data_IF_550351568493
#
_entry.id   IF_550351568493
#
_cell.length_a   1.000
_cell.length_b   1.000
_cell.length_c   1.000
_cell.angle_alpha   90.00
_cell.angle_beta   90.00
_cell.angle_gamma   90.00
#
_symmetry.space_group_name_H-M   'P 1'
#
loop_
_entity.id
_entity.type
_entity.pdbx_description
1 polymer ?
#
# COMPACT_ATOMS: atom_id res chain seq x y z
N UNK A 1 -72.96 -33.44 19.69
CA UNK A 1 -74.15 -33.62 20.33
C UNK A 1 -73.35 -32.74 21.65
N UNK A 2 -74.18 -31.16 21.32
CA UNK A 2 -74.07 -30.28 22.41
C UNK A 2 -72.81 -30.25 23.30
N UNK A 3 -72.55 -29.00 24.12
CA UNK A 3 -72.92 -27.44 23.43
C UNK A 3 -71.93 -26.75 24.33
N UNK A 4 -72.08 -25.39 23.64
CA UNK A 4 -71.20 -24.75 24.25
C UNK A 4 -70.86 -23.53 25.88
N UNK A 5 -70.52 -22.69 26.12
CA UNK A 5 -70.36 -21.27 26.82
C UNK A 5 -69.37 -21.80 27.88
N UNK A 6 -68.74 -20.53 28.57
CA UNK A 6 -68.56 -19.18 28.13
C UNK A 6 -67.27 -18.78 28.63
N UNK A 7 -66.28 -17.86 27.55
CA UNK A 7 -66.40 -15.89 27.73
C UNK A 7 -65.70 -15.53 28.71
N UNK A 8 -64.31 -14.89 28.67
CA UNK A 8 -63.87 -13.82 29.06
C UNK A 8 -64.50 -13.09 29.99
N UNK A 9 -63.44 -12.48 31.09
CA UNK A 9 -63.42 -11.41 31.77
C UNK A 9 -61.86 -11.38 32.22
N UNK A 10 -61.53 -9.61 31.58
CA UNK A 10 -60.51 -8.91 32.00
C UNK A 10 -59.18 -9.24 32.51
N UNK A 11 -58.29 -8.39 31.32
CA UNK A 11 -57.29 -7.96 31.36
C UNK A 11 -56.73 -6.89 33.07
N UNK A 12 -55.39 -6.99 33.16
CA UNK A 12 -55.21 -5.95 34.31
C UNK A 12 -55.43 -6.42 35.86
N UNK A 13 -55.31 -6.82 36.38
CA UNK A 13 -54.43 -6.07 37.29
C UNK A 13 -53.49 -7.35 38.43
N UNK A 14 -51.78 -6.45 38.20
CA UNK A 14 -50.69 -7.26 38.92
C UNK A 14 -49.87 -7.87 38.74
N UNK A 15 -49.02 -7.61 37.99
CA UNK A 15 -47.51 -7.28 39.05
C UNK A 15 -47.73 -8.35 40.00
N UNK A 16 -46.08 -8.89 40.72
CA UNK A 16 -45.63 -9.52 41.77
C UNK A 16 -45.94 -10.80 41.60
N UNK A 17 -45.35 -11.76 41.15
CA UNK A 17 -44.37 -13.19 40.78
C UNK A 17 -43.29 -12.83 39.88
N UNK A 18 -42.38 -12.20 40.86
CA UNK A 18 -41.43 -12.07 40.36
C UNK A 18 -40.78 -12.87 40.44
N UNK A 19 -40.53 -13.44 38.66
CA UNK A 19 -39.16 -13.87 38.34
C UNK A 19 -37.93 -12.96 37.93
N UNK A 20 -37.34 -12.62 39.52
CA UNK A 20 -36.23 -11.84 39.04
C UNK A 20 -35.30 -12.61 37.92
N UNK A 21 -35.20 -11.98 36.81
CA UNK A 21 -34.02 -12.23 36.21
C UNK A 21 -32.81 -11.11 37.32
N UNK A 22 -32.34 -11.76 37.35
CA UNK A 22 -30.62 -10.82 37.88
C UNK A 22 -30.52 -9.84 36.69
N UNK A 23 -31.13 -9.22 36.79
CA UNK A 23 -29.79 -7.66 35.77
C UNK A 23 -28.42 -8.25 36.26
N UNK A 24 -28.38 -9.21 35.38
CA UNK A 24 -26.67 -9.38 35.33
C UNK A 24 -26.26 -8.08 34.99
N UNK A 25 -25.71 -6.76 35.93
CA UNK A 25 -24.76 -5.76 35.49
C UNK A 25 -23.45 -6.44 34.39
N UNK A 26 -23.99 -6.06 33.37
CA UNK A 26 -22.82 -6.39 32.07
C UNK A 26 -21.88 -6.04 32.66
N UNK A 27 -20.72 -6.52 33.60
CA UNK A 27 -19.99 -6.87 34.48
C UNK A 27 -19.01 -6.24 33.09
N UNK A 28 -18.34 -5.27 33.00
CA UNK A 28 -17.31 -3.83 32.02
C UNK A 28 -16.54 -4.78 31.34
N UNK A 29 -17.22 -5.41 30.27
CA UNK A 29 -16.35 -5.71 28.87
C UNK A 29 -15.53 -5.23 28.61
N UNK A 30 -13.80 -5.39 29.07
CA UNK A 30 -12.83 -4.36 29.20
C UNK A 30 -11.53 -5.41 28.88
N UNK A 31 -10.92 -5.20 27.78
CA UNK A 31 -10.23 -6.48 27.28
C UNK A 31 -9.35 -5.79 26.50
N UNK A 32 -7.98 -5.68 27.44
CA UNK A 32 -7.06 -4.94 26.48
C UNK A 32 -6.46 -5.54 25.57
N UNK A 33 -6.06 -6.39 25.20
CA UNK A 33 -5.65 -6.70 24.27
C UNK A 33 -6.38 -6.59 22.70
N UNK A 34 -7.82 -5.86 22.78
CA UNK A 34 -8.31 -5.73 21.68
C UNK A 34 -7.72 -4.64 21.37
N UNK A 35 -7.95 -4.02 19.72
CA UNK A 35 -7.49 -3.20 19.12
C UNK A 35 -7.70 -1.44 19.72
N UNK A 36 -7.09 -0.41 19.62
CA UNK A 36 -7.81 0.64 20.21
C UNK A 36 -9.34 0.94 20.36
N UNK A 37 -9.83 1.22 21.24
CA UNK A 37 -10.91 1.77 21.09
C UNK A 37 -12.33 1.03 20.65
N UNK A 38 -11.73 -0.53 20.82
CA UNK A 38 -12.65 -1.65 20.67
C UNK A 38 -12.78 -2.29 21.97
N UNK A 39 -12.43 -1.97 22.92
CA UNK A 39 -11.47 -2.74 24.54
C UNK A 39 -12.93 -3.42 25.12
N UNK A 40 -13.73 -2.67 24.53
CA UNK A 40 -15.53 -3.17 25.25
C UNK A 40 -16.15 -4.39 24.62
N UNK A 41 -15.74 -4.52 23.59
CA UNK A 41 -16.33 -5.57 22.77
C UNK A 41 -15.97 -6.62 23.21
N UNK A 42 -16.55 -7.86 22.90
CA UNK A 42 -16.25 -9.28 23.25
C UNK A 42 -15.33 -9.55 22.24
N UNK A 43 -13.78 -9.97 22.08
CA UNK A 43 -12.82 -10.05 21.08
C UNK A 43 -13.59 -11.44 20.01
N UNK A 44 -14.73 -12.43 20.27
CA UNK A 44 -15.22 -12.93 19.23
C UNK A 44 -16.25 -12.28 18.02
N UNK A 45 -16.49 -10.90 18.64
CA UNK A 45 -17.08 -10.29 17.57
C UNK A 45 -16.06 -8.82 16.55
N UNK A 46 -15.10 -9.39 17.31
CA UNK A 46 -14.09 -8.30 16.74
C UNK A 46 -13.03 -8.58 15.47
N UNK A 47 -13.15 -7.57 14.27
CA UNK A 47 -12.58 -7.99 13.10
C UNK A 47 -11.13 -6.94 13.40
N UNK A 48 -10.03 -7.45 13.56
CA UNK A 48 -8.65 -6.32 13.72
C UNK A 48 -8.51 -6.03 12.86
N UNK A 49 -8.96 -6.74 11.29
CA UNK A 49 -8.11 -5.97 10.06
C UNK A 49 -9.92 -6.08 9.15
N UNK A 50 -9.15 -5.05 8.50
CA UNK A 50 -10.78 -5.07 6.91
C UNK A 50 -9.90 -6.35 5.80
N UNK A 51 -10.57 -5.73 4.32
CA UNK A 51 -9.51 -6.33 3.24
C UNK A 51 -10.44 -5.67 2.16
N UNK A 52 -10.08 -5.81 0.60
CA UNK A 52 -10.59 -4.93 -0.26
C UNK A 52 -11.82 -5.91 -1.35
N UNK A 53 -12.26 -6.81 -0.37
CA UNK A 53 -12.99 -7.98 -1.54
C UNK A 53 -14.27 -7.79 -1.50
N UNK A 54 -14.77 -7.67 -2.83
CA UNK A 54 -16.27 -7.10 -2.84
C UNK A 54 -17.27 -8.09 -2.42
N UNK A 55 -17.98 -7.58 -1.80
CA UNK A 55 -19.15 -8.57 -1.07
C UNK A 55 -20.55 -8.04 -1.47
N UNK A 56 -21.47 -9.05 -1.98
CA UNK A 56 -23.00 -9.04 -2.58
C UNK A 56 -23.49 -8.33 -1.85
N UNK A 57 -24.67 -7.59 -2.41
CA UNK A 57 -25.49 -7.20 -1.31
C UNK A 57 -26.80 -8.13 -0.75
N UNK A 58 -27.08 -9.17 -1.17
CA UNK A 58 -27.65 -10.19 -0.91
C UNK A 58 -26.98 -11.87 -0.57
N UNK A 59 -28.05 -12.86 0.16
CA UNK A 59 -27.64 -13.97 0.53
C UNK A 59 -26.56 -14.27 1.55
N UNK A 60 -26.16 -15.21 1.32
CA UNK A 60 -25.02 -15.86 2.64
C UNK A 60 -23.26 -15.11 2.52
N UNK A 61 -23.07 -14.39 3.17
CA UNK A 61 -21.73 -14.03 3.36
C UNK A 61 -20.54 -14.81 2.95
N UNK A 62 -20.77 -16.38 3.43
CA UNK A 62 -19.50 -17.00 3.29
C UNK A 62 -19.57 -17.38 2.00
N UNK A 63 -20.59 -17.48 0.95
CA UNK A 63 -21.02 -17.99 -0.34
C UNK A 63 -20.06 -16.64 -1.48
N UNK A 64 -19.86 -15.48 -0.79
CA UNK A 64 -19.31 -14.24 -1.77
C UNK A 64 -18.12 -14.16 -2.09
N UNK A 65 -17.36 -14.73 -1.72
CA UNK A 65 -15.19 -15.46 -2.31
C UNK A 65 -14.96 -16.69 -2.44
N UNK A 66 -15.83 -17.29 -3.41
CA UNK A 66 -15.53 -18.49 -4.18
C UNK A 66 -13.51 -18.32 -4.34
N UNK A 67 -12.87 -17.39 -4.14
CA UNK A 67 -11.70 -17.47 -4.63
C UNK A 67 -11.36 -15.80 -3.48
N UNK A 68 -10.21 -16.47 -2.75
CA UNK A 68 -9.49 -15.07 -2.16
C UNK A 68 -8.06 -14.29 -2.46
N UNK A 69 -8.73 -13.40 -3.62
CA UNK A 69 -6.94 -12.77 -4.04
C UNK A 69 -5.98 -13.00 -2.78
N UNK A 70 -4.47 -12.96 -3.01
CA UNK A 70 -4.10 -12.87 -2.52
C UNK A 70 -2.68 -12.34 -2.63
N UNK A 71 -2.73 -10.94 -3.54
CA UNK A 71 -1.90 -10.10 -4.00
C UNK A 71 -3.02 -8.79 -4.72
N UNK A 72 -2.38 -7.75 -4.34
CA UNK A 72 -2.74 -6.44 -4.50
C UNK A 72 -2.26 -5.57 -5.74
N UNK A 73 -2.49 -4.93 -6.63
CA UNK A 73 -2.08 -4.42 -7.49
C UNK A 73 -3.03 -3.01 -7.95
N UNK A 74 -2.25 -1.50 -7.18
CA UNK A 74 -2.82 -0.67 -7.80
C UNK A 74 -2.12 0.08 -8.86
N UNK A 75 -2.99 1.04 -9.26
CA UNK A 75 -2.79 1.76 -10.59
C UNK A 75 -3.25 3.20 -10.63
N UNK A 76 -2.17 4.02 -10.91
CA UNK A 76 -2.50 5.68 -11.00
C UNK A 76 -3.02 6.48 -12.45
N UNK A 77 -4.20 6.56 -12.88
CA UNK A 77 -4.39 6.15 -13.64
C UNK A 77 -5.05 7.60 -14.33
N UNK A 78 -5.24 7.81 -15.70
CA UNK A 78 -6.38 8.63 -16.45
C UNK A 78 -6.47 8.01 -17.50
N UNK A 79 -7.85 8.21 -17.77
CA UNK A 79 -8.60 7.66 -18.97
C UNK A 79 -7.43 7.63 -20.67
N UNK A 80 -6.77 8.77 -20.81
CA UNK A 80 -6.08 8.63 -22.38
C UNK A 80 -5.18 7.48 -21.92
N UNK A 81 -4.48 7.11 -21.10
CA UNK A 81 -3.66 5.62 -20.84
C UNK A 81 -4.45 4.15 -20.61
N UNK A 82 -5.72 4.28 -20.60
CA UNK A 82 -6.06 3.10 -20.44
C UNK A 82 -5.88 1.87 -21.27
N UNK A 83 -5.52 1.66 -22.31
CA UNK A 83 -5.22 0.83 -23.35
C UNK A 83 -3.17 0.01 -22.91
N UNK A 84 -2.43 1.08 -22.34
CA UNK A 84 -1.78 0.79 -21.69
C UNK A 84 -1.89 -0.07 -20.51
N UNK A 85 -2.46 0.51 -19.70
CA UNK A 85 -3.24 -0.11 -18.07
C UNK A 85 -4.02 -1.25 -18.62
N UNK A 86 -4.91 -1.68 -19.32
CA UNK A 86 -4.96 -2.78 -19.91
C UNK A 86 -4.26 -4.21 -20.16
N UNK A 87 -3.07 -3.32 -20.79
CA UNK A 87 -2.28 -4.28 -21.36
C UNK A 87 -1.39 -4.70 -20.14
N UNK A 88 -1.25 -3.90 -18.99
CA UNK A 88 -0.81 -3.88 -17.65
C UNK A 88 -1.52 -5.25 -16.57
N UNK A 89 -3.01 -4.73 -17.06
CA UNK A 89 -4.06 -5.89 -16.29
C UNK A 89 -3.73 -7.12 -16.93
N UNK A 90 -3.70 -6.87 -17.92
CA UNK A 90 -3.49 -8.50 -18.80
C UNK A 90 -2.28 -9.74 -17.87
N UNK A 91 -1.35 -8.92 -17.52
CA UNK A 91 -0.46 -9.59 -16.30
C UNK A 91 -0.68 -10.18 -15.26
N UNK A 92 -2.08 -10.00 -14.68
CA UNK A 92 -2.21 -9.84 -13.29
C UNK A 92 -3.06 -11.23 -13.57
N UNK A 93 -3.16 -12.41 -12.99
CA UNK A 93 -4.34 -13.56 -12.47
C UNK A 93 -5.13 -12.97 -11.58
N UNK A 94 -5.83 -13.91 -11.09
CA UNK A 94 -6.64 -13.75 -10.48
C UNK A 94 -6.60 -13.61 -9.19
N UNK A 95 -5.50 -13.66 -8.83
CA UNK A 95 -5.04 -14.10 -7.85
C UNK A 95 -5.21 -12.14 -7.17
N UNK A 96 -5.17 -11.94 -8.22
CA UNK A 96 -4.70 -10.38 -7.86
C UNK A 96 -6.19 -9.23 -7.26
N UNK A 97 -6.26 -8.33 -6.66
CA UNK A 97 -6.88 -7.38 -6.17
C UNK A 97 -6.68 -6.18 -7.63
N UNK A 98 -7.33 -5.96 -8.37
CA UNK A 98 -7.22 -4.59 -8.88
C UNK A 98 -7.63 -3.13 -8.66
N UNK A 99 -7.17 -2.52 -7.81
CA UNK A 99 -7.36 -1.07 -7.64
C UNK A 99 -6.82 0.38 -8.77
N UNK A 100 -7.79 0.64 -8.96
CA UNK A 100 -7.64 2.07 -9.90
C UNK A 100 -7.43 3.33 -9.20
N UNK A 101 -6.67 3.68 -9.07
CA UNK A 101 -6.80 5.32 -8.39
C UNK A 101 -6.69 6.68 -9.39
N UNK A 102 -7.60 6.97 -10.15
CA UNK A 102 -8.16 7.88 -11.42
C UNK A 102 -8.25 9.25 -10.83
N UNK A 103 -6.77 9.74 -11.29
CA UNK A 103 -6.72 10.98 -10.92
C UNK A 103 -7.56 12.22 -12.24
N UNK A 104 -8.11 11.58 -12.92
CA UNK A 104 -9.09 12.70 -14.35
C UNK A 104 -10.64 12.62 -13.47
N UNK A 105 -11.14 11.70 -12.69
CA UNK A 105 -12.61 11.77 -12.37
C UNK A 105 -13.07 10.82 -13.30
N UNK A 106 -12.08 9.79 -14.27
CA UNK A 106 -13.30 8.91 -15.08
C UNK A 106 -12.85 7.58 -14.86
N UNK A 107 -14.24 6.81 -14.60
CA UNK A 107 -13.95 6.04 -13.94
C UNK A 107 -15.00 4.92 -14.92
N UNK A 108 -16.51 5.29 -15.15
CA UNK A 108 -17.50 4.57 -15.80
C UNK A 108 -17.34 3.82 -17.03
N UNK A 109 -16.84 5.27 -18.00
CA UNK A 109 -16.16 4.96 -19.41
C UNK A 109 -15.44 3.89 -19.34
N UNK A 110 -14.33 2.95 -18.74
CA UNK A 110 -13.58 1.85 -18.60
C UNK A 110 -14.85 0.56 -18.99
N UNK A 111 -15.66 0.74 -18.23
CA UNK A 111 -16.37 -0.28 -18.11
C UNK A 111 -17.60 -0.95 -19.41
N UNK A 112 -17.12 0.34 -20.39
CA UNK A 112 -18.22 0.19 -21.42
C UNK A 112 -17.00 -0.34 -22.70
N UNK A 113 -15.79 -0.39 -22.48
CA UNK A 113 -14.31 -1.28 -23.25
C UNK A 113 -13.75 -2.06 -22.86
N UNK A 114 -14.02 -2.27 -21.64
CA UNK A 114 -12.88 -3.55 -20.68
C UNK A 114 -13.99 -4.33 -19.86
N UNK A 115 -14.28 -5.16 -19.95
CA UNK A 115 -14.94 -6.23 -18.98
C UNK A 115 -14.69 -6.64 -17.59
N UNK A 116 -12.80 -6.71 -17.20
CA UNK A 116 -12.18 -6.54 -16.50
C UNK A 116 -12.60 -5.65 -15.53
N UNK A 117 -12.57 -4.52 -15.93
CA UNK A 117 -13.01 -3.33 -15.37
C UNK A 117 -13.75 -3.26 -14.13
N UNK A 118 -14.86 -3.94 -14.64
CA UNK A 118 -16.25 -4.23 -14.19
C UNK A 118 -15.93 -4.68 -12.29
N UNK A 119 -14.69 -5.82 -12.51
CA UNK A 119 -14.29 -6.48 -11.21
C UNK A 119 -13.14 -5.54 -10.96
N UNK A 120 -13.08 -4.50 -10.89
CA UNK A 120 -11.67 -3.66 -10.34
C UNK A 120 -12.56 -2.69 -9.60
N UNK A 121 -11.38 -2.11 -8.37
CA UNK A 121 -12.10 -1.27 -7.80
C UNK A 121 -11.17 0.32 -8.03
N UNK A 122 -12.71 1.13 -8.24
CA UNK A 122 -11.97 2.77 -8.72
C UNK A 122 -12.06 3.17 -7.62
N UNK A 123 -11.27 4.29 -7.79
CA UNK A 123 -11.28 5.46 -6.43
C UNK A 123 -10.77 6.49 -7.72
N UNK A 124 -11.80 7.44 -7.02
CA UNK A 124 -11.49 9.02 -8.27
C UNK A 124 -11.84 10.20 -7.34
N UNK A 125 -10.01 10.69 -7.33
CA UNK A 125 -10.52 12.03 -6.88
C UNK A 125 -9.26 12.91 -7.57
N UNK A 126 -9.81 13.44 -7.85
CA UNK A 126 -9.44 14.62 -9.20
C UNK A 126 -7.96 15.08 -8.46
N UNK A 127 -7.05 15.32 -9.80
CA UNK A 127 -5.48 15.60 -9.45
C UNK A 127 -5.13 15.50 -8.31
N UNK A 128 -4.80 14.21 -7.99
CA UNK A 128 -4.30 13.48 -7.02
C UNK A 128 -2.86 12.39 -7.10
N UNK A 129 -1.91 12.83 -6.82
CA UNK A 129 -1.15 11.53 -6.42
C UNK A 129 -1.21 10.12 -6.66
N UNK A 130 -0.51 9.18 -7.19
CA UNK A 130 0.28 7.86 -6.22
C UNK A 130 -0.16 7.49 -4.92
N UNK A 131 1.09 8.44 -4.50
CA UNK A 131 0.99 8.18 -3.08
C UNK A 131 0.18 8.86 -2.14
N UNK A 132 -0.67 9.84 -2.70
CA UNK A 132 -1.99 10.59 -1.83
C UNK A 132 -3.10 9.61 -2.23
N UNK A 133 -3.26 9.32 -2.28
CA UNK A 133 -4.36 7.39 -2.89
C UNK A 133 -4.04 6.40 -2.09
N UNK A 134 -2.37 6.44 -1.91
CA UNK A 134 -1.81 5.04 -1.17
C UNK A 134 -1.71 4.93 0.19
N UNK A 135 -1.60 6.52 0.62
CA UNK A 135 -1.97 6.90 2.15
C UNK A 135 -2.68 6.57 2.92
N UNK A 136 -4.18 6.89 1.97
CA UNK A 136 -5.06 7.02 2.44
C UNK A 136 -6.35 5.47 1.93
N UNK A 137 -5.89 4.82 0.72
CA UNK A 137 -6.80 3.89 0.80
C UNK A 137 -5.95 2.69 0.72
N UNK A 138 -4.74 2.81 0.88
CA UNK A 138 -4.14 1.41 1.62
C UNK A 138 -3.61 1.68 2.99
N UNK A 139 -4.13 1.38 4.14
CA UNK A 139 -4.16 1.55 5.37
C UNK A 139 -4.02 0.01 5.62
N UNK A 140 -2.76 -0.22 6.84
CA UNK A 140 -2.37 -1.65 6.59
C UNK A 140 -3.25 -2.58 7.11
N UNK A 141 -3.64 -1.78 8.14
CA UNK A 141 -4.99 -3.15 8.50
C UNK A 141 -6.20 -3.32 7.04
N UNK A 142 -6.11 -2.53 6.34
CA UNK A 142 -6.92 -2.57 4.78
C UNK A 142 -6.69 -3.77 4.23
N UNK A 143 -5.49 -3.58 4.00
CA UNK A 143 -4.63 -4.22 3.00
C UNK A 143 -3.57 -5.62 3.93
N UNK A 144 -4.01 -6.10 5.00
CA UNK A 144 -3.59 -7.16 5.49
C UNK A 144 -3.41 -8.09 4.98
N UNK A 145 -4.58 -8.14 4.29
CA UNK A 145 -4.80 -9.73 3.59
C UNK A 145 -4.24 -9.87 2.52
N UNK A 146 -3.45 -9.16 1.68
CA UNK A 146 -2.60 -8.89 0.36
C UNK A 146 -1.10 -9.61 1.10
N UNK A 147 -0.14 -10.27 0.62
CA UNK A 147 0.99 -10.92 1.14
C UNK A 147 2.39 -9.66 0.31
N UNK A 148 1.29 -9.55 -1.10
CA UNK A 148 2.34 -8.22 -1.57
C UNK A 148 1.20 -7.61 -2.46
N UNK A 149 1.96 -6.57 -2.47
CA UNK A 149 1.23 -4.91 -2.78
C UNK A 149 2.10 -4.54 -4.26
N UNK A 150 1.53 -4.05 -5.06
CA UNK A 150 1.89 -3.16 -6.04
C UNK A 150 1.26 -2.17 -6.59
N UNK A 151 2.26 -0.76 -6.37
CA UNK A 151 2.00 0.06 -6.65
C UNK A 151 2.74 1.20 -7.57
N UNK A 152 1.64 0.69 -8.46
CA UNK A 152 2.38 1.26 -10.41
C UNK A 152 2.31 2.79 -10.62
N UNK A 153 3.02 2.98 -11.83
CA UNK A 153 2.54 3.95 -12.45
C UNK A 153 1.61 3.55 -13.55
N UNK A 154 1.02 4.46 -14.16
CA UNK A 154 0.52 3.83 -15.63
C UNK A 154 1.45 3.71 -17.14
N UNK A 155 2.14 4.29 -17.27
CA UNK A 155 3.30 4.57 -18.20
C UNK A 155 4.42 3.64 -18.61
N UNK A 156 4.06 2.53 -17.99
CA UNK A 156 4.84 1.47 -18.01
C UNK A 156 4.82 0.49 -18.97
N UNK A 157 5.42 -0.31 -20.10
CA UNK A 157 5.53 -1.18 -20.72
C UNK A 157 6.21 -2.57 -20.17
N UNK A 158 4.75 -3.85 -20.45
CA UNK A 158 4.96 -4.98 -19.54
C UNK A 158 5.25 -6.50 -20.30
N UNK A 159 5.71 -6.30 -21.52
CA UNK A 159 5.37 -7.06 -22.83
C UNK A 159 6.43 -8.36 -21.86
N UNK A 160 7.27 -8.35 -21.28
CA UNK A 160 8.46 -9.31 -20.41
C UNK A 160 8.36 -9.25 -19.28
N UNK A 161 7.10 -8.76 -18.63
CA UNK A 161 6.37 -9.16 -17.25
C UNK A 161 4.81 -9.80 -17.06
N UNK A 162 5.35 -10.98 -16.29
CA UNK A 162 4.46 -11.74 -15.75
C UNK A 162 4.59 -11.44 -13.77
N UNK A 163 3.24 -11.52 -13.78
CA UNK A 163 3.05 -10.93 -11.91
C UNK A 163 2.98 -12.16 -11.42
N UNK A 164 2.80 -13.48 -12.20
CA UNK A 164 2.65 -14.90 -10.77
C UNK A 164 3.88 -14.80 -10.79
N UNK A 165 5.15 -15.36 -12.01
CA UNK A 165 6.49 -15.40 -11.97
C UNK A 165 7.57 -14.26 -11.22
N UNK A 166 7.02 -13.55 -11.65
CA UNK A 166 8.00 -12.07 -10.12
C UNK A 166 7.64 -12.31 -9.12
N UNK A 167 6.11 -12.76 -8.57
CA UNK A 167 5.84 -13.38 -7.40
C UNK A 167 6.74 -14.33 -6.67
N UNK A 168 7.07 -15.51 -7.88
CA UNK A 168 7.35 -16.66 -7.46
C UNK A 168 9.09 -16.13 -6.91
N UNK A 169 9.53 -15.42 -8.05
CA UNK A 169 10.86 -15.07 -7.56
C UNK A 169 11.20 -14.26 -6.58
N UNK A 170 10.31 -13.32 -6.13
CA UNK A 170 10.67 -12.08 -4.84
C UNK A 170 10.70 -12.95 -3.87
N UNK A 171 9.86 -14.13 -3.74
CA UNK A 171 9.31 -15.48 -2.39
C UNK A 171 11.02 -16.15 -2.51
N UNK A 172 10.98 -16.28 -3.59
CA UNK A 172 13.07 -17.15 -3.85
C UNK A 172 13.91 -16.85 -3.11
N UNK A 173 13.73 -15.34 -3.11
CA UNK A 173 14.93 -14.21 -3.04
C UNK A 173 14.50 -13.74 -1.41
N UNK A 174 13.57 -14.10 -0.80
CA UNK A 174 13.13 -13.63 0.46
C UNK A 174 13.12 -12.01 0.19
N UNK A 175 12.51 -11.65 -1.00
CA UNK A 175 12.35 -9.83 -1.06
C UNK A 175 11.26 -9.76 -0.29
N UNK A 176 11.68 -8.41 0.15
CA UNK A 176 10.37 -7.50 1.17
C UNK A 176 10.00 -6.30 0.53
N UNK A 177 10.84 -5.47 -0.04
CA UNK A 177 10.22 -4.46 -1.55
C UNK A 177 11.67 -4.69 -2.87
N UNK A 178 10.77 -4.60 -3.59
CA UNK A 178 11.35 -5.03 -4.86
C UNK A 178 10.37 -4.37 -6.29
N UNK A 179 11.37 -4.35 -7.42
CA UNK A 179 10.72 -3.76 -8.33
C UNK A 179 11.22 -4.89 -9.41
N UNK A 180 10.18 -4.80 -11.14
CA UNK A 180 10.71 -5.51 -11.98
C UNK A 180 12.13 -4.75 -12.41
N UNK A 181 13.18 -5.15 -13.51
CA UNK A 181 14.13 -4.58 -13.97
C UNK A 181 13.32 -3.75 -15.04
N UNK A 182 14.43 -2.52 -15.07
CA UNK A 182 14.19 -1.73 -16.40
C UNK A 182 14.88 -2.05 -17.69
N UNK A 183 14.39 -1.79 -18.60
CA UNK A 183 15.19 -2.16 -20.00
C UNK A 183 16.21 -0.78 -20.23
N UNK A 184 17.04 -0.97 -20.60
CA UNK A 184 17.93 -0.11 -20.52
C UNK A 184 18.10 0.71 -22.21
N UNK A 185 17.28 0.28 -22.72
CA UNK A 185 17.34 0.46 -24.41
C UNK A 185 16.29 1.91 -24.24
N UNK A 186 15.06 2.41 -23.14
CA UNK A 186 14.66 3.60 -23.24
C UNK A 186 14.81 4.33 -22.20
N UNK A 187 15.65 4.13 -21.38
CA UNK A 187 16.20 4.75 -20.71
C UNK A 187 15.78 4.58 -19.01
N UNK A 188 16.46 5.37 -17.79
CA UNK A 188 16.52 4.80 -16.35
C UNK A 188 17.34 6.35 -15.68
N UNK A 189 16.59 6.36 -14.73
CA UNK A 189 17.22 7.74 -13.59
C UNK A 189 18.60 7.20 -12.39
N UNK A 190 18.57 5.71 -12.36
CA UNK A 190 19.18 4.92 -11.45
C UNK A 190 20.01 3.52 -11.81
N UNK A 191 21.35 4.03 -11.62
CA UNK A 191 21.89 2.61 -12.16
C UNK A 191 21.82 1.49 -12.18
N UNK A 192 20.99 1.34 -10.01
CA UNK A 192 20.35 0.04 -9.42
C UNK A 192 19.11 -0.55 -10.30
N UNK A 193 18.56 0.28 -11.33
CA UNK A 193 16.98 -0.32 -11.80
C UNK A 193 17.02 -0.89 -13.12
N UNK A 194 18.41 -0.30 -13.18
CA UNK A 194 19.06 -1.29 -15.04
C UNK A 194 19.09 -2.83 -14.61
N UNK A 195 18.15 -3.36 -15.26
CA UNK A 195 17.92 -4.90 -15.85
C UNK A 195 19.51 -5.13 -16.16
N UNK A 196 19.50 -6.85 -15.90
CA UNK A 196 20.67 -7.69 -16.20
C UNK A 196 20.64 -8.36 -16.66
N UNK A 197 21.05 -8.85 -18.12
CA UNK A 197 20.49 -9.84 -18.84
C UNK A 197 20.89 -11.57 -17.82
N UNK A 198 21.91 -11.85 -17.02
CA UNK A 198 22.09 -13.32 -17.02
C UNK A 198 22.34 -12.97 -15.19
N UNK A 199 21.41 -12.18 -15.11
CA UNK A 199 20.80 -12.34 -13.64
C UNK A 199 19.17 -12.46 -13.07
N UNK A 200 19.35 -12.96 -12.30
CA UNK A 200 17.36 -13.47 -11.81
C UNK A 200 16.98 -12.50 -11.07
N UNK A 201 18.17 -12.07 -10.05
CA UNK A 201 17.52 -10.67 -9.26
C UNK A 201 18.79 -10.19 -8.97
N UNK A 202 19.03 -8.76 -8.94
CA UNK A 202 20.47 -8.38 -8.36
C UNK A 202 19.77 -6.93 -6.85
N UNK A 203 20.79 -6.86 -6.27
CA UNK A 203 20.56 -6.22 -5.01
C UNK A 203 21.57 -5.13 -4.91
N UNK A 204 22.45 -5.09 -5.83
CA UNK A 204 23.57 -3.85 -5.54
C UNK A 204 23.91 -3.29 -6.91
N UNK A 205 24.38 -1.82 -7.39
CA UNK A 205 25.15 -1.93 -8.68
C UNK A 205 26.19 -2.45 -8.98
N UNK A 206 26.53 -2.83 -10.25
CA UNK A 206 27.71 -3.51 -10.28
C UNK A 206 29.10 -2.57 -10.70
N UNK A 207 28.32 -1.13 -10.79
CA UNK A 207 29.04 0.36 -11.30
C UNK A 207 29.62 0.73 -9.87
N UNK A 208 30.83 0.91 -9.74
CA UNK A 208 31.81 1.78 -8.66
C UNK A 208 32.10 2.68 -9.29
N UNK A 209 30.53 3.70 -9.03
CA UNK A 209 30.52 4.73 -8.85
C UNK A 209 31.35 5.33 -7.52
N UNK A 210 31.91 6.46 -7.56
CA UNK A 210 32.99 6.80 -6.67
C UNK A 210 32.09 7.92 -5.33
N UNK A 211 31.02 7.86 -5.45
CA UNK A 211 30.53 8.07 -4.31
C UNK A 211 29.40 7.20 -3.90
N UNK A 212 29.69 6.03 -4.49
CA UNK A 212 29.04 4.65 -3.40
C UNK A 212 29.71 4.30 -2.14
N UNK A 213 29.34 4.53 -1.19
CA UNK A 213 29.45 4.30 0.63
C UNK A 213 30.10 2.48 1.04
N UNK A 214 30.79 2.54 1.85
CA UNK A 214 31.06 1.14 2.42
C UNK A 214 30.20 1.03 3.72
N UNK A 215 29.14 0.63 4.28
CA UNK A 215 28.67 -0.35 3.23
C UNK A 215 28.03 -0.12 2.57
N UNK A 216 27.14 -0.56 1.04
CA UNK A 216 26.85 0.28 0.25
C UNK A 216 25.10 0.54 0.81
N UNK A 217 24.65 1.88 0.43
CA UNK A 217 23.49 2.59 0.31
C UNK A 217 22.99 3.04 -0.79
N UNK A 218 21.46 2.94 -0.15
CA UNK A 218 20.18 3.78 -1.95
C UNK A 218 21.36 4.96 -2.13
N UNK A 219 21.64 5.14 -4.00
CA UNK A 219 20.88 4.07 -4.56
C UNK A 219 21.28 3.28 -5.26
N UNK A 220 23.11 3.13 -4.57
CA UNK A 220 23.91 1.83 -4.86
C UNK A 220 23.52 0.62 -4.14
N UNK A 221 22.82 0.41 -3.19
CA UNK A 221 22.05 -0.93 -2.57
C UNK A 221 20.90 -0.69 -1.88
N UNK A 222 20.00 -1.43 -1.78
CA UNK A 222 19.07 -1.48 -1.10
C UNK A 222 17.70 -0.33 -1.70
N UNK A 223 17.80 -0.20 -2.72
CA UNK A 223 17.08 0.62 -3.56
C UNK A 223 16.01 0.51 -4.48
N UNK A 224 14.94 0.85 -4.71
CA UNK A 224 13.77 0.80 -5.85
C UNK A 224 13.44 1.66 -6.00
N UNK A 225 12.60 2.16 -7.40
CA UNK A 225 12.24 3.30 -7.41
C UNK A 225 10.66 3.43 -7.43
N UNK A 226 10.67 4.84 -7.31
CA UNK A 226 8.41 4.46 -6.53
C UNK A 226 8.03 4.53 -7.70
N UNK A 227 8.45 4.44 -8.92
CA UNK A 227 7.39 3.97 -10.34
C UNK A 227 7.11 2.87 -10.59
N UNK A 228 7.92 1.69 -9.92
CA UNK A 228 6.99 -0.07 -10.14
C UNK A 228 7.32 -0.68 -8.48
N UNK A 229 7.03 0.28 -7.70
CA UNK A 229 7.64 -0.90 -6.36
C UNK A 229 6.52 -1.91 -5.99
N UNK A 230 7.02 -2.86 -5.54
CA UNK A 230 6.14 -4.12 -5.01
C UNK A 230 6.77 -4.28 -3.57
N UNK A 231 5.34 -4.34 -2.62
CA UNK A 231 6.13 -4.30 -1.27
C UNK A 231 5.61 -5.30 -0.54
N UNK A 232 6.33 -6.15 0.22
CA UNK A 232 5.59 -7.19 0.93
C UNK A 232 4.24 -6.45 2.02
N UNK A 233 3.40 -7.61 2.84
CA UNK A 233 2.89 -7.03 3.64
C UNK A 233 3.31 -5.94 4.68
N UNK A 234 4.38 -6.39 5.15
CA UNK A 234 5.26 -6.21 6.78
C UNK A 234 5.88 -5.11 5.98
N UNK A 235 6.98 -5.10 5.24
CA UNK A 235 7.54 -3.71 4.70
C UNK A 235 6.37 -2.71 4.33
N UNK A 236 4.97 -2.98 3.74
CA UNK A 236 4.15 -1.72 3.50
C UNK A 236 3.35 -1.21 4.72
N UNK A 237 3.39 -2.12 5.82
CA UNK A 237 2.92 -1.74 7.11
C UNK A 237 3.95 -0.43 7.92
N UNK A 238 5.18 -0.44 7.06
CA UNK A 238 6.36 0.66 7.69
C UNK A 238 6.50 1.50 6.85
N UNK A 239 6.04 1.04 5.66
CA UNK A 239 6.34 2.69 4.42
C UNK A 239 5.34 3.51 4.53
N UNK A 240 3.75 2.84 4.59
CA UNK A 240 2.88 3.72 4.88
C UNK A 240 2.66 4.47 6.04
N UNK A 241 3.32 3.92 7.32
CA UNK A 241 3.71 5.14 8.33
C UNK A 241 4.87 6.42 7.95
N UNK A 242 5.88 5.73 7.24
CA UNK A 242 7.01 6.90 6.44
C UNK A 242 6.08 7.87 5.52
N UNK A 243 5.34 7.67 4.87
CA UNK A 243 4.16 8.38 4.01
C UNK A 243 3.90 9.45 4.93
N UNK A 244 4.17 11.26 4.20
CA UNK A 244 3.84 11.86 5.14
C UNK A 244 1.73 12.39 4.55
N UNK A 245 1.35 12.19 5.32
CA UNK A 245 -0.16 13.44 4.83
C UNK A 245 -0.37 14.42 4.09
N UNK A 246 0.96 15.10 4.50
CA UNK A 246 0.66 16.82 3.15
C UNK A 246 1.83 16.37 2.14
N UNK A 247 2.90 15.77 2.21
CA UNK A 247 3.62 15.23 0.88
C UNK A 247 3.23 14.17 -0.08
N UNK A 248 2.72 14.46 -1.65
CA UNK A 248 1.96 14.35 -2.11
C UNK A 248 2.33 13.54 -3.08
N UNK A 249 3.69 13.93 -3.62
CA UNK A 249 4.18 13.34 -4.82
C UNK A 249 5.45 11.69 -4.29
N UNK A 250 5.61 11.85 -3.23
CA UNK A 250 6.36 10.61 -2.64
C UNK A 250 7.97 10.93 -3.30
N UNK A 251 8.60 11.75 -3.95
CA UNK A 251 10.23 11.97 -4.21
C UNK A 251 10.52 11.58 -2.88
N UNK A 252 11.41 11.04 -2.99
CA UNK A 252 13.02 10.93 -1.76
C UNK A 252 12.53 9.21 -1.07
N UNK A 253 11.22 9.17 -1.05
CA UNK A 253 10.43 7.92 -0.60
C UNK A 253 11.78 6.72 -0.33
N UNK A 254 12.02 6.96 -1.94
CA UNK A 254 12.95 5.45 -2.66
C UNK A 254 14.28 5.80 -1.82
N UNK A 255 14.89 6.48 -1.38
CA UNK A 255 16.39 6.42 -0.45
C UNK A 255 15.30 6.31 1.31
N UNK A 256 14.42 5.96 1.61
CA UNK A 256 14.43 5.90 2.97
C UNK A 256 13.46 4.95 3.23
N UNK A 257 13.16 3.86 2.31
CA UNK A 257 12.56 2.66 2.22
C UNK A 257 13.96 1.54 2.45
N UNK A 258 14.88 1.53 2.76
CA UNK A 258 15.45 0.72 3.17
C UNK A 258 15.35 0.80 4.89
N UNK A 259 14.91 1.66 5.42
CA UNK A 259 14.42 1.64 6.80
C UNK A 259 13.29 0.78 7.44
N UNK A 260 12.68 0.01 6.50
CA UNK A 260 11.33 -0.57 6.68
C UNK A 260 11.49 -2.45 6.63
N UNK A 261 12.88 -2.92 6.12
CA UNK A 261 12.75 -3.87 6.31
C UNK A 261 14.03 -4.60 7.05
N UNK A 262 14.61 -5.71 7.84
CA UNK A 262 15.78 -5.94 7.98
C UNK A 262 16.71 -5.71 7.80
N UNK A 263 18.00 -5.45 8.29
CA UNK A 263 19.61 -5.05 8.57
C UNK A 263 20.38 -6.30 8.33
N UNK A 264 21.08 -6.07 7.32
CA UNK A 264 21.42 -5.47 5.98
C UNK A 264 20.06 -5.26 4.67
N UNK A 265 19.69 -4.17 5.05
CA UNK A 265 18.60 -3.86 3.96
C UNK A 265 18.33 -4.27 2.54
N UNK A 266 19.62 -4.20 2.12
CA UNK A 266 20.11 -4.66 0.91
C UNK A 266 20.12 -6.01 0.61
N UNK A 267 19.86 -6.49 1.29
CA UNK A 267 19.35 -8.69 1.50
C UNK A 267 18.19 -8.73 1.01
N UNK A 268 17.03 -7.41 1.85
CA UNK A 268 15.79 -7.71 1.58
C UNK A 268 14.90 -6.50 0.49
N UNK A 269 15.78 -6.07 -0.18
CA UNK A 269 15.22 -5.11 -1.00
C UNK A 269 16.35 -5.10 -2.82
N UNK A 270 15.03 -5.68 -3.43
CA UNK A 270 16.27 -5.90 -4.68
C UNK A 270 15.54 -5.90 -6.41
N UNK A 271 16.32 -5.69 -7.21
CA UNK A 271 15.58 -5.71 -8.83
C UNK A 271 15.32 -6.69 -9.40
N UNK A 272 14.31 -7.04 -9.85
CA UNK A 272 14.29 -8.64 -10.48
C UNK A 272 14.27 -8.42 -11.52
N UNK A 273 15.59 -9.24 -12.38
CA UNK A 273 16.31 -8.65 -13.36
C UNK A 273 15.18 -9.67 -14.65
N UNK A 274 14.62 -10.76 -14.46
CA UNK A 274 14.13 -12.04 -15.46
C UNK A 274 12.82 -11.73 -15.56
N UNK A 275 12.32 -10.74 -14.76
CA UNK A 275 11.03 -10.03 -14.92
C UNK A 275 10.97 -8.69 -14.99
N UNK A 276 11.33 -7.85 -16.41
CA UNK A 276 11.37 -6.81 -16.80
C UNK A 276 10.39 -5.69 -16.94
N UNK A 277 10.36 -4.39 -17.16
CA UNK A 277 9.17 -3.60 -17.72
C UNK A 277 10.24 -2.67 -18.32
N UNK A 278 9.48 -1.72 -19.22
CA UNK A 278 9.81 -0.35 -20.12
C UNK A 278 9.41 0.39 -19.43
N UNK A 279 10.31 1.58 -19.42
CA UNK A 279 9.52 2.86 -19.08
C UNK A 279 8.96 3.82 -20.39
N UNK A 280 7.84 4.16 -20.87
CA UNK A 280 7.57 4.74 -21.83
C UNK A 280 7.58 6.25 -21.81
N UNK A 281 7.76 6.83 -20.51
CA UNK A 281 8.06 7.94 -20.44
C UNK A 281 6.46 9.02 -21.08
N UNK A 282 5.10 8.69 -20.70
CA UNK A 282 3.80 8.74 -21.88
C UNK A 282 3.34 9.76 -20.26
N UNK A 283 3.67 11.26 -21.14
CA UNK A 283 3.13 12.36 -20.09
C UNK A 283 2.09 12.25 -19.42
N UNK A 284 1.78 12.31 -18.17
CA UNK A 284 0.74 11.63 -17.43
C UNK A 284 0.04 13.07 -16.75
N UNK A 285 -0.03 12.38 -15.29
CA UNK A 285 -0.48 13.44 -14.06
C UNK A 285 0.29 14.88 -14.28
N UNK A 286 1.57 15.19 -15.03
CA UNK A 286 2.79 15.81 -14.93
C UNK A 286 1.89 17.00 -15.50
N UNK A 287 1.03 16.61 -16.47
CA UNK A 287 0.58 17.64 -17.05
C UNK A 287 -0.62 18.49 -16.66
N UNK A 288 -1.04 17.88 -15.79
CA UNK A 288 -2.73 18.06 -14.56
C UNK A 288 -2.02 19.19 -13.41
N UNK A 289 -1.09 19.97 -14.28
CA UNK A 289 -0.54 20.87 -13.45
C UNK A 289 -1.42 22.09 -14.14
N UNK A 290 -0.63 23.66 -13.05
CA UNK A 290 -1.28 25.02 -13.86
C UNK A 290 -0.21 25.74 -14.54
N UNK A 291 -0.25 25.77 -15.48
CA UNK A 291 0.22 26.61 -16.35
C UNK A 291 0.03 27.95 -16.13
N UNK A 292 1.34 28.42 -15.53
CA UNK A 292 1.60 30.33 -14.99
C UNK A 292 2.75 30.57 -15.56
N UNK A 293 2.68 32.14 -15.91
CA UNK A 293 3.71 33.18 -16.37
C UNK A 293 4.74 32.32 -17.66
N UNK A 294 3.87 31.58 -18.80
CA UNK A 294 4.91 30.70 -20.01
C UNK A 294 5.55 29.60 -19.31
N UNK A 295 5.56 29.42 -18.13
CA UNK A 295 5.63 27.83 -17.78
C UNK A 295 4.76 26.74 -18.15
N UNK A 296 4.82 25.77 -18.74
CA UNK A 296 4.03 24.79 -19.11
C UNK A 296 3.58 23.97 -17.67
N UNK A 297 2.83 23.26 -17.66
CA UNK A 297 1.58 22.79 -16.26
C UNK A 297 2.57 22.09 -15.83
N UNK A 298 3.47 20.98 -16.21
CA UNK A 298 4.44 20.07 -16.14
C UNK A 298 5.81 20.30 -15.03
N UNK A 299 6.09 21.74 -15.54
CA UNK A 299 6.93 22.46 -14.89
C UNK A 299 6.86 22.62 -13.63
N UNK A 300 5.72 23.39 -13.15
CA UNK A 300 5.29 23.61 -11.48
C UNK A 300 4.63 22.73 -10.81
N UNK A 301 3.76 20.84 -11.52
CA UNK A 301 4.35 19.89 -10.85
C UNK A 301 5.95 19.65 -10.33
N UNK A 302 6.58 19.32 -11.12
CA UNK A 302 8.59 19.22 -10.64
C UNK A 302 8.88 20.06 -9.86
N UNK A 303 8.74 21.58 -9.96
CA UNK A 303 8.96 22.24 -8.92
C UNK A 303 8.61 21.94 -8.00
N UNK A 304 7.25 21.61 -7.45
CA UNK A 304 6.82 20.86 -6.58
C UNK A 304 7.38 19.90 -6.00
N UNK A 305 7.54 18.90 -6.70
CA UNK A 305 7.95 17.70 -6.60
C UNK A 305 9.66 17.41 -5.67
N UNK A 306 10.24 18.44 -5.97
CA UNK A 306 11.35 18.95 -5.55
C UNK A 306 11.52 19.91 -4.45
N UNK A 307 10.84 20.32 -4.44
CA UNK A 307 10.48 21.12 -3.01
C UNK A 307 9.43 20.05 -2.11
N UNK A 308 8.64 19.30 -2.27
CA UNK A 308 8.55 18.00 -1.15
C UNK A 308 9.13 17.09 -0.98
N UNK A 309 10.31 17.13 -1.76
CA UNK A 309 11.70 15.67 -1.50
C UNK A 309 12.81 16.73 -0.47
N UNK A 310 12.80 17.38 -0.69
CA UNK A 310 13.71 18.47 0.61
C UNK A 310 13.04 18.57 1.58
N UNK A 311 12.14 18.80 1.83
CA UNK A 311 10.72 18.71 2.63
C UNK A 311 10.93 17.46 3.54
N UNK A 312 10.73 16.56 2.96
CA UNK A 312 10.62 14.84 3.36
C UNK A 312 12.77 14.47 4.08
N UNK A 313 13.31 14.78 3.12
CA UNK A 313 14.66 14.67 3.38
C UNK A 313 14.72 15.18 5.12
N UNK A 314 14.82 16.65 5.20
CA UNK A 314 14.91 17.78 6.20
C UNK A 314 13.89 16.86 7.24
N UNK A 315 12.96 16.26 7.36
CA UNK A 315 12.48 15.81 8.02
C UNK A 315 12.54 14.85 8.97
N UNK A 316 13.32 13.48 7.99
CA UNK A 316 13.56 12.59 8.48
C UNK A 316 15.13 12.52 9.26
N UNK A 317 15.86 13.61 8.43
CA UNK A 317 16.84 14.09 9.17
C UNK A 317 17.03 14.49 10.52
N UNK A 318 16.14 15.23 10.49
CA UNK A 318 15.84 15.82 11.56
C UNK A 318 15.08 14.90 13.14
N UNK A 319 14.27 14.35 12.40
CA UNK A 319 14.25 13.13 13.34
C UNK A 319 14.84 12.16 13.59
N UNK A 320 15.97 11.70 13.22
CA UNK A 320 16.86 10.64 13.32
C UNK A 320 17.54 11.34 13.93
N UNK A 321 18.32 12.49 14.03
CA UNK A 321 19.10 13.36 14.91
C UNK A 321 18.51 13.52 16.36
N UNK A 322 17.16 13.83 16.76
CA UNK A 322 16.35 14.23 17.47
C UNK A 322 15.96 12.29 18.49
N UNK A 323 16.15 10.97 17.79
CA UNK A 323 16.17 9.86 18.16
C UNK A 323 17.16 9.56 18.83
N UNK A 324 18.74 9.61 18.01
CA UNK A 324 19.65 9.45 18.69
C UNK A 324 20.05 10.41 19.87
N UNK A 325 19.66 11.61 19.67
CA UNK A 325 19.86 12.65 20.94
C UNK A 325 18.84 12.29 22.22
N UNK A 326 17.75 11.57 22.40
CA UNK A 326 16.95 10.95 22.86
C UNK A 326 17.68 9.66 23.50
N UNK A 327 18.10 9.00 22.80
CA UNK A 327 19.18 7.63 23.68
C UNK A 327 20.90 8.17 24.14
N UNK A 328 21.15 9.13 24.09
CA UNK A 328 21.91 9.74 24.19
C UNK A 328 21.75 10.16 25.73
N UNK A 329 20.63 10.78 26.00
CA UNK A 329 19.95 11.14 27.10
C UNK A 329 19.19 10.41 28.09
N UNK A 330 19.45 9.34 27.53
CA UNK A 330 18.65 8.22 28.78
C UNK A 330 19.86 7.15 28.67
N UNK A 331 21.23 7.54 28.52
CA UNK A 331 22.00 7.20 28.44
C UNK A 331 22.77 7.15 30.37
N UNK A 332 22.23 7.00 31.24
CA UNK A 332 23.22 7.53 32.58
C UNK A 332 24.76 7.72 32.83
N UNK A 333 25.60 8.45 33.19
CA UNK A 333 26.68 8.74 33.43
C UNK A 333 27.42 7.63 34.57
N UNK A 334 27.15 6.28 34.32
CA UNK A 334 28.15 5.41 35.32
C UNK A 334 29.43 5.33 34.64
N UNK A 335 29.92 6.66 35.43
CA UNK A 335 31.47 6.15 35.67
C UNK A 335 31.85 7.27 36.57
N UNK A 336 30.91 7.30 37.84
CA UNK A 336 31.81 7.43 38.84
C UNK A 336 32.71 6.02 39.71
N UNK A 337 33.96 6.07 39.13
CA UNK A 337 34.63 5.04 39.76
C UNK A 337 35.38 6.22 40.47
N UNK A 338 35.13 6.63 41.69
CA UNK A 338 35.52 6.85 42.73
C UNK A 338 36.61 5.28 43.61
N UNK A 339 37.42 4.78 43.71
CA UNK A 339 37.99 4.67 44.81
C UNK A 339 39.69 4.51 44.70
#
# INVERSE_FOLDING_TARGET
MKLFTTALFAIAFGIVIGLSFPSLWITEIWEPSNPRGAERLPSGIIASESDLYLRRLWGNPDEDLVKQPRYLATFTVGYNQRHNIDACVSKFSENFTIVLFHYDGVTSAWNDEFEWSRNAIHISVKKQTKWWYAKRFLHPDIVARYDYIFIWDEDLGVDHFNAEEYIHIVKKHDLEISQPGLDPETGFNWQITKRREHSEVHKETDEKLDWCSNPPRPPCAAFVEIMAPVFSRDAWRCVWHMIQNDLVHGWGLDFALRRCVEEPAFEKIGIVDSQWIVHQFIPSLGNQGKADNGKAPWQGVRDRCQMEWKMFENRVEAAEKDYFRSLQVESPSNSTTSH
#
